data_IF_865428846393
#
_entry.id   IF_865428846393
#
_cell.length_a   1.000
_cell.length_b   1.000
_cell.length_c   1.000
_cell.angle_alpha   90.00
_cell.angle_beta   90.00
_cell.angle_gamma   90.00
#
_symmetry.space_group_name_H-M   'P 1'
#
loop_
_entity.id
_entity.type
_entity.pdbx_description
1 polymer ?
#
# COMPACT_ATOMS: atom_id res chain seq x y z
N UNK A 1 22.12 11.34 25.27
CA UNK A 1 23.17 11.50 24.03
C UNK A 1 22.43 12.16 22.58
N UNK A 2 22.81 13.14 21.88
CA UNK A 2 22.11 13.68 20.51
C UNK A 2 22.07 12.66 19.36
N UNK A 3 22.75 11.36 18.85
CA UNK A 3 22.47 10.22 18.08
C UNK A 3 21.31 9.53 17.98
N UNK A 4 21.10 9.00 19.38
CA UNK A 4 20.42 7.92 19.85
C UNK A 4 19.10 9.27 19.29
N UNK A 5 19.16 10.29 19.96
CA UNK A 5 17.57 11.21 19.62
C UNK A 5 17.35 11.52 18.12
N UNK A 6 18.28 11.60 17.04
CA UNK A 6 18.19 11.49 15.73
C UNK A 6 17.86 9.95 15.32
N UNK A 7 18.19 9.07 15.86
CA UNK A 7 17.91 8.24 15.52
C UNK A 7 16.45 7.43 15.46
N UNK A 8 16.01 8.05 16.68
CA UNK A 8 14.66 7.53 17.50
C UNK A 8 13.86 8.30 16.84
N UNK A 9 13.79 9.78 16.49
CA UNK A 9 13.20 10.80 15.65
C UNK A 9 13.09 10.13 14.36
N UNK A 10 13.83 9.78 13.30
CA UNK A 10 13.85 8.38 12.00
C UNK A 10 12.75 7.31 12.41
N UNK A 11 13.32 6.92 12.96
CA UNK A 11 12.50 6.00 13.64
C UNK A 11 11.04 5.77 13.58
N UNK A 12 10.62 7.11 14.43
CA UNK A 12 8.77 7.63 14.32
C UNK A 12 8.54 8.21 13.64
N UNK A 13 9.35 8.47 12.97
CA UNK A 13 9.14 9.21 11.10
C UNK A 13 8.49 8.11 10.63
N UNK A 14 9.66 7.02 10.51
CA UNK A 14 9.51 5.87 9.47
C UNK A 14 8.20 5.47 9.70
N UNK A 15 8.31 4.93 10.75
CA UNK A 15 6.77 4.29 11.53
C UNK A 15 5.27 5.54 11.42
N UNK A 16 5.53 6.55 11.07
CA UNK A 16 4.13 7.10 10.75
C UNK A 16 4.38 7.18 9.50
N UNK A 17 5.05 6.92 8.37
CA UNK A 17 5.37 6.93 7.42
C UNK A 17 4.32 5.85 7.05
N UNK A 18 4.52 4.65 7.85
CA UNK A 18 4.05 3.35 7.21
C UNK A 18 2.53 3.38 7.34
N UNK A 19 2.47 3.89 8.63
CA UNK A 19 0.68 3.65 9.51
C UNK A 19 0.34 4.57 8.19
N UNK A 20 0.61 5.41 7.79
CA UNK A 20 -0.17 6.54 7.02
C UNK A 20 -0.82 5.31 6.17
N UNK A 21 0.45 4.68 4.95
CA UNK A 21 0.12 4.15 4.18
C UNK A 21 -1.18 3.09 3.97
N UNK A 22 -0.53 2.53 5.26
CA UNK A 22 -1.53 1.25 6.02
C UNK A 22 -3.21 1.58 5.54
N UNK A 23 -3.21 2.95 6.29
CA UNK A 23 -4.32 3.52 6.67
C UNK A 23 -5.40 4.15 4.78
N UNK A 24 -4.57 4.32 3.90
CA UNK A 24 -4.58 5.05 3.09
C UNK A 24 -5.22 3.90 1.51
N UNK A 25 -4.51 2.64 2.09
CA UNK A 25 -4.41 1.24 1.30
C UNK A 25 -5.82 1.08 0.90
N UNK A 26 -6.50 0.99 1.81
CA UNK A 26 -8.03 0.89 1.10
C UNK A 26 -8.90 2.18 0.88
N UNK A 27 -8.52 3.26 0.97
CA UNK A 27 -9.03 4.76 0.81
C UNK A 27 -9.33 3.88 -0.90
N UNK A 28 -10.14 4.69 -1.54
CA UNK A 28 -10.41 4.82 -2.74
C UNK A 28 -10.15 6.12 -3.35
N UNK A 29 -9.21 6.78 -3.45
CA UNK A 29 -8.72 8.00 -4.03
C UNK A 29 -7.63 8.23 -4.90
N UNK A 30 -7.69 9.21 -5.82
CA UNK A 30 -7.05 9.53 -6.80
C UNK A 30 -5.14 9.52 -6.18
N UNK A 31 -4.26 8.62 -6.88
CA UNK A 31 -2.81 8.48 -5.85
C UNK A 31 -2.14 9.52 -6.16
N UNK A 32 -2.37 10.85 -6.79
CA UNK A 32 -1.61 11.83 -6.50
C UNK A 32 -2.50 12.68 -5.13
N UNK A 33 -3.41 12.60 -4.69
CA UNK A 33 -4.26 13.02 -3.76
C UNK A 33 -3.85 12.00 -2.28
N UNK A 34 -3.95 10.49 -2.67
CA UNK A 34 -3.45 9.54 -1.40
C UNK A 34 -1.65 9.92 -0.92
N UNK A 35 -1.12 10.18 -1.67
CA UNK A 35 0.08 10.73 -1.50
C UNK A 35 0.20 11.93 -1.01
N UNK A 36 -0.30 12.85 -1.17
CA UNK A 36 -0.21 14.33 -0.59
C UNK A 36 -1.15 14.56 0.47
N UNK A 37 -1.57 13.53 1.14
CA UNK A 37 -1.93 13.16 2.29
C UNK A 37 -0.85 12.52 3.43
N UNK A 38 -0.13 11.26 2.60
CA UNK A 38 0.74 10.56 3.55
C UNK A 38 1.83 11.24 3.71
N UNK A 39 2.37 12.21 2.40
CA UNK A 39 3.71 12.83 2.61
C UNK A 39 3.59 14.33 3.68
N UNK A 40 2.22 14.59 3.98
CA UNK A 40 2.06 15.40 4.70
C UNK A 40 2.76 15.78 5.84
N UNK A 41 3.93 16.83 6.43
CA UNK A 41 4.21 16.91 7.82
C UNK A 41 3.75 16.47 8.81
N UNK A 42 4.03 16.07 9.82
CA UNK A 42 3.59 15.39 11.17
C UNK A 42 2.94 16.77 11.63
N UNK A 43 2.10 16.69 12.14
CA UNK A 43 1.95 18.30 13.27
C UNK A 43 1.41 17.76 14.30
N UNK A 44 1.46 17.77 14.88
CA UNK A 44 0.25 17.47 16.71
C UNK A 44 0.02 15.66 16.69
N UNK A 45 -0.61 15.11 17.32
CA UNK A 45 -0.92 13.96 17.82
C UNK A 45 -1.95 12.82 16.89
N UNK A 46 -2.39 13.93 15.36
CA UNK A 46 -3.04 13.36 14.90
C UNK A 46 -2.57 12.63 13.46
N UNK A 47 -2.56 11.34 13.44
CA UNK A 47 -1.69 10.87 12.03
C UNK A 47 -1.97 11.78 10.63
N UNK A 48 -2.93 12.03 10.44
CA UNK A 48 -2.91 12.90 9.03
C UNK A 48 -3.62 14.67 9.50
N UNK A 49 -3.88 15.20 10.76
CA UNK A 49 -3.85 16.40 10.94
C UNK A 49 -5.14 17.31 9.88
N UNK A 50 -4.65 18.53 9.89
CA UNK A 50 -5.53 19.22 9.23
C UNK A 50 -5.74 18.78 7.76
N UNK A 51 -5.13 18.06 7.05
CA UNK A 51 -4.79 17.92 5.54
C UNK A 51 -5.48 16.80 4.91
N UNK A 52 -6.22 16.23 6.15
CA UNK A 52 -7.27 15.26 5.56
C UNK A 52 -8.53 15.51 5.62
N UNK A 53 -8.60 16.38 6.50
CA UNK A 53 -10.19 17.67 6.41
C UNK A 53 -10.98 18.25 5.08
N UNK A 54 -9.73 18.52 4.18
CA UNK A 54 -10.61 18.77 2.65
C UNK A 54 -10.77 17.03 1.82
N UNK A 55 -10.54 16.43 2.33
CA UNK A 55 -10.25 14.84 1.63
C UNK A 55 -11.79 14.65 1.95
N UNK A 56 -12.26 14.83 3.37
CA UNK A 56 -13.45 14.61 3.98
C UNK A 56 -14.37 15.11 3.27
N UNK A 57 -15.97 14.18 2.68
CA UNK A 57 -16.84 14.67 2.58
C UNK A 57 -17.76 14.35 3.74
N UNK A 58 -18.61 15.53 3.83
CA UNK A 58 -19.62 15.47 5.10
C UNK A 58 -21.15 14.95 4.35
N UNK A 59 -21.63 14.07 5.04
CA UNK A 59 -23.32 13.58 4.83
C UNK A 59 -23.69 14.41 4.97
N UNK A 60 -25.01 14.68 4.99
CA UNK A 60 -26.46 15.00 5.78
C UNK A 60 -26.35 14.76 7.04
N UNK A 61 -25.85 13.85 7.48
CA UNK A 61 -25.62 13.57 9.43
C UNK A 61 -24.75 14.02 9.43
N UNK A 62 -23.64 14.90 9.47
CA UNK A 62 -22.49 16.10 9.57
C UNK A 62 -21.69 14.79 10.03
N UNK A 63 -21.78 13.59 9.44
CA UNK A 63 -20.68 12.33 9.38
C UNK A 63 -19.38 12.58 8.51
N UNK A 64 -18.30 12.99 9.11
CA UNK A 64 -17.21 13.10 7.78
C UNK A 64 -16.51 11.77 7.56
N UNK A 65 -16.36 11.19 6.35
CA UNK A 65 -16.56 9.91 5.65
C UNK A 65 -14.86 10.14 4.44
N UNK A 66 -14.25 9.11 4.18
CA UNK A 66 -13.48 9.52 3.64
C UNK A 66 -14.30 8.90 1.88
N UNK A 67 -15.17 9.85 0.85
CA UNK A 67 -15.56 9.35 -0.48
C UNK A 67 -14.89 8.71 -0.99
N UNK A 68 -15.66 7.45 -0.61
CA UNK A 68 -15.20 5.90 -1.93
C UNK A 68 -15.73 6.12 -2.93
N UNK A 69 -14.91 6.40 -4.14
CA UNK A 69 -14.93 6.34 -5.59
C UNK A 69 -15.89 4.92 -5.26
N UNK A 70 -17.34 4.27 -5.04
CA UNK A 70 -18.04 2.89 -5.54
C UNK A 70 -17.81 2.81 -6.81
N UNK A 71 -16.51 1.90 -7.22
CA UNK A 71 -16.32 1.00 -8.25
C UNK A 71 -15.14 -0.06 -7.79
N UNK A 72 -15.49 -0.83 -7.42
CA UNK A 72 -14.29 -2.02 -6.72
C UNK A 72 -13.97 -2.17 -8.36
N UNK A 73 -12.92 -1.93 -8.64
CA UNK A 73 -11.97 -2.21 -10.29
C UNK A 73 -11.79 -3.57 -9.63
N UNK A 74 -12.01 -4.61 -10.00
CA UNK A 74 -11.54 -6.32 -9.79
C UNK A 74 -10.52 -6.00 -10.11
N UNK A 75 -9.38 -5.82 -9.41
CA UNK A 75 -8.30 -5.88 -9.50
C UNK A 75 -8.26 -7.86 -9.07
N UNK A 76 -8.76 -8.40 -10.44
CA UNK A 76 -8.07 -9.42 -10.88
C UNK A 76 -6.95 -9.05 -10.33
N UNK A 77 -6.44 -10.05 -9.26
CA UNK A 77 -4.81 -10.04 -9.26
C UNK A 77 -4.31 -10.93 -10.55
N UNK A 78 -3.16 -10.04 -11.27
CA UNK A 78 -2.68 -10.95 -12.93
C UNK A 78 -2.32 -12.40 -12.05
N UNK A 79 -3.14 -13.07 -12.53
CA UNK A 79 -2.92 -14.67 -12.10
C UNK A 79 -1.76 -15.26 -12.53
N UNK A 80 -0.86 -14.93 -11.06
CA UNK A 80 1.02 -15.27 -10.94
C UNK A 80 0.91 -16.84 -11.68
N UNK A 81 1.13 -16.62 -12.89
CA UNK A 81 1.29 -17.75 -13.47
C UNK A 81 2.04 -18.65 -12.42
N UNK A 82 1.52 -19.97 -12.07
CA UNK A 82 2.50 -20.76 -10.68
C UNK A 82 3.16 -21.13 -11.66
N UNK A 83 4.40 -20.39 -10.94
CA UNK A 83 5.95 -21.26 -11.44
C UNK A 83 5.90 -22.71 -11.65
N UNK A 84 5.45 -23.03 -13.14
CA UNK A 84 5.62 -24.29 -13.21
C UNK A 84 6.52 -25.19 -12.48
N UNK A 85 6.00 -25.84 -11.00
CA UNK A 85 7.15 -26.42 -10.12
C UNK A 85 7.41 -27.73 -11.51
N UNK A 86 9.37 -27.53 -11.59
CA UNK A 86 9.65 -28.66 -12.24
C UNK A 86 9.41 -29.47 -11.36
N UNK A 87 8.80 -30.13 -11.91
CA UNK A 87 8.43 -32.08 -11.53
C UNK A 87 9.51 -32.78 -12.54
N UNK A 88 10.70 -32.63 -12.17
CA UNK A 88 11.83 -33.60 -12.11
C UNK A 88 10.79 -35.24 -12.04
N UNK A 89 10.60 -35.26 -13.73
CA UNK A 89 9.91 -36.71 -13.86
C UNK A 89 10.63 -37.39 -14.73
N UNK A 90 11.54 -38.59 -14.14
CA UNK A 90 12.43 -39.08 -14.91
C UNK A 90 11.58 -39.52 -16.64
N UNK A 91 11.88 -39.69 -17.42
CA UNK A 91 11.77 -40.18 -18.98
C UNK A 91 12.65 -40.27 -19.16
N UNK A 92 13.70 -41.95 -18.79
CA UNK A 92 14.22 -42.94 -19.71
C UNK A 92 12.96 -43.64 -20.82
N UNK A 93 13.89 -42.76 -21.95
CA UNK A 93 13.38 -43.18 -23.17
C UNK A 93 14.79 -43.07 -23.99
N UNK A 94 15.23 -44.13 -24.93
CA UNK A 94 16.53 -44.74 -25.54
C UNK A 94 16.06 -43.79 -26.99
N UNK A 95 17.21 -43.70 -27.88
CA UNK A 95 17.45 -43.73 -29.24
C UNK A 95 16.77 -42.63 -30.35
N UNK A 96 18.09 -42.94 -31.02
CA UNK A 96 18.30 -42.50 -32.30
C UNK A 96 18.70 -41.00 -32.46
N UNK A 97 20.08 -40.77 -32.51
CA UNK A 97 21.12 -39.80 -32.86
C UNK A 97 21.38 -40.92 -34.40
N UNK A 98 21.27 -40.84 -35.80
CA UNK A 98 22.01 -41.02 -36.76
C UNK A 98 23.09 -39.85 -36.88
N UNK A 99 24.38 -39.84 -36.98
CA UNK A 99 25.26 -39.37 -37.91
C UNK A 99 26.55 -39.44 -37.46
#
# INVERSE_FOLDING_TARGET
TLNSARLASKAIATLIAARRMIWLKNWQADGQRKWKVASSPIKGDKLFGKVLKPHLVETRDKKKYLPSLTRRSSFKAASYARRSSFRGKGSSWAQRSQR
#
